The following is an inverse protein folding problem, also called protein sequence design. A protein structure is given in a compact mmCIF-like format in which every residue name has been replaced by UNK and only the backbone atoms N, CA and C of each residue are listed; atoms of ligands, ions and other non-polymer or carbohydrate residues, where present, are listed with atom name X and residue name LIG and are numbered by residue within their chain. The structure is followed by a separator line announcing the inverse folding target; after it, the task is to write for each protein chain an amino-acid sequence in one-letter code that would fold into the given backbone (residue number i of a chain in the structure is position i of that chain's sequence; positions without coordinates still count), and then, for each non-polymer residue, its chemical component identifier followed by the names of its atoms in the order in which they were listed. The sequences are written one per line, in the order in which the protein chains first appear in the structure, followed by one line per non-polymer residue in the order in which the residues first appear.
data_IF_389107822631
#
_entry.id   IF_389107822631
#
_cell.length_a   1.000
_cell.length_b   1.000
_cell.length_c   1.000
_cell.angle_alpha   90.00
_cell.angle_beta   90.00
_cell.angle_gamma   90.00
#
_symmetry.space_group_name_H-M   'P 1'
#
loop_
_entity.id
_entity.type
_entity.pdbx_description
1 polymer ?
#
# COMPACT_ATOMS: atom_id res chain seq x y z
N UNK A 1 -5.46 17.22 1.10
CA UNK A 1 -5.04 15.37 1.97
C UNK A 1 -5.62 14.37 0.96
N UNK A 2 -4.94 13.46 0.48
CA UNK A 2 -5.17 12.13 -0.32
C UNK A 2 -6.58 11.58 0.64
N UNK A 3 -7.67 10.94 -0.25
CA UNK A 3 -8.69 10.56 0.76
C UNK A 3 -8.68 9.55 -0.06
N UNK A 4 -8.69 8.56 0.90
CA UNK A 4 -8.86 6.74 0.54
C UNK A 4 -10.28 6.22 1.11
N UNK A 5 -10.76 5.51 -0.08
CA UNK A 5 -11.85 4.60 -0.13
C UNK A 5 -11.54 2.78 -0.01
N UNK A 6 -11.23 2.74 1.65
CA UNK A 6 -10.90 1.21 1.96
C UNK A 6 -11.70 0.53 1.98
N UNK A 7 -12.06 -1.08 1.59
CA UNK A 7 -12.63 -2.23 2.30
C UNK A 7 -11.89 -2.28 3.73
N UNK A 8 -12.73 -2.17 4.37
CA UNK A 8 -12.84 -2.96 6.01
C UNK A 8 -12.19 -4.12 6.11
N UNK A 9 -13.09 -5.29 5.23
CA UNK A 9 -12.67 -6.31 5.20
C UNK A 9 -11.07 -7.03 4.50
N UNK A 10 -10.80 -6.64 3.45
CA UNK A 10 -9.47 -6.60 2.79
C UNK A 10 -8.49 -5.64 4.25
N UNK A 11 -8.56 -4.46 4.86
CA UNK A 11 -7.56 -3.97 5.05
C UNK A 11 -7.67 -4.98 6.86
N UNK A 12 -8.82 -5.81 7.36
CA UNK A 12 -8.52 -6.69 8.27
C UNK A 12 -7.90 -7.97 7.78
N UNK A 13 -7.94 -8.50 6.95
CA UNK A 13 -7.70 -10.00 6.25
C UNK A 13 -6.00 -9.13 6.31
N UNK A 14 -5.80 -8.17 5.63
CA UNK A 14 -4.23 -7.66 5.15
C UNK A 14 -3.35 -7.24 6.54
N UNK A 15 -3.84 -6.62 7.34
CA UNK A 15 -3.36 -6.65 8.66
C UNK A 15 -3.31 -7.70 9.92
N UNK A 16 -3.97 -8.45 9.79
CA UNK A 16 -4.64 -9.50 10.71
C UNK A 16 -5.05 -9.00 11.89
N UNK A 17 -5.89 -8.02 11.43
CA UNK A 17 -6.53 -7.22 13.13
C UNK A 17 -7.90 -7.22 12.67
N UNK A 18 -8.58 -8.37 13.29
CA UNK A 18 -10.46 -8.35 13.25
C UNK A 18 -11.01 -6.88 14.20
N UNK A 19 -10.36 -6.13 14.71
CA UNK A 19 -10.69 -5.63 15.70
C UNK A 19 -10.54 -3.82 15.02
N UNK A 20 -11.85 -3.24 14.70
CA UNK A 20 -11.59 -2.24 13.69
C UNK A 20 -11.18 -0.83 14.64
N UNK A 21 -11.41 -0.68 15.84
CA UNK A 21 -11.24 -0.10 16.59
C UNK A 21 -9.55 0.15 16.83
N UNK A 22 -8.68 -1.03 16.99
CA UNK A 22 -7.60 -0.68 16.98
C UNK A 22 -6.92 -0.40 15.54
N UNK A 23 -7.65 -0.71 14.45
CA UNK A 23 -7.34 -0.36 13.43
C UNK A 23 -7.41 1.26 12.99
N UNK A 24 -8.77 1.96 13.43
CA UNK A 24 -8.62 3.47 13.44
C UNK A 24 -8.01 4.19 14.90
N UNK A 25 -7.92 3.66 15.55
CA UNK A 25 -6.48 4.11 16.45
C UNK A 25 -5.15 3.88 16.08
N UNK A 26 -4.83 3.34 15.25
CA UNK A 26 -3.29 2.76 14.40
C UNK A 26 -3.33 4.12 13.57
N UNK A 27 -4.91 4.20 12.52
CA UNK A 27 -4.86 5.16 11.48
C UNK A 27 -4.08 6.90 12.33
N UNK A 28 -5.24 6.99 12.94
CA UNK A 28 -5.41 8.23 13.43
C UNK A 28 -3.24 8.64 14.47
N UNK A 29 -2.82 7.69 14.74
CA UNK A 29 -0.89 7.40 14.93
C UNK A 29 -0.03 7.88 14.06
N UNK A 30 -0.63 7.70 12.63
CA UNK A 30 -0.53 7.67 11.02
C UNK A 30 -0.57 9.01 10.39
N UNK A 31 -1.21 10.10 11.35
CA UNK A 31 -1.72 11.52 11.05
C UNK A 31 -3.10 11.36 10.20
N UNK A 32 -3.72 10.41 10.18
CA UNK A 32 -4.84 9.75 9.24
C UNK A 32 -6.46 10.18 10.23
N UNK A 33 -6.95 10.69 9.67
CA UNK A 33 -8.47 10.75 10.28
C UNK A 33 -9.38 10.36 9.31
N UNK A 34 -10.30 9.51 10.15
CA UNK A 34 -11.15 8.56 9.31
C UNK A 34 -12.91 9.76 9.66
N UNK A 35 -12.91 9.60 8.32
CA UNK A 35 -14.16 10.75 8.10
C UNK A 35 -15.67 10.00 7.95
N UNK A 36 -15.55 8.45 7.65
CA UNK A 36 -16.65 8.18 7.77
C UNK A 36 -16.85 6.53 7.47
N UNK A 37 -17.65 5.36 7.95
CA UNK A 37 -17.91 4.28 7.52
C UNK A 37 -19.18 3.81 6.64
N UNK A 38 -19.26 3.64 5.69
CA UNK A 38 -20.42 3.06 4.68
C UNK A 38 -20.12 1.80 4.87
N UNK A 39 -21.38 0.70 5.09
CA UNK A 39 -21.46 -0.76 4.71
C UNK A 39 -19.41 -1.11 5.32
N UNK A 40 -19.07 -2.46 4.17
CA UNK A 40 -17.58 -2.51 3.79
C UNK A 40 -16.35 -1.26 3.95
N UNK A 41 -17.41 -0.11 3.47
CA UNK A 41 -16.27 1.18 3.47
C UNK A 41 -15.97 1.79 4.29
N UNK A 42 -14.26 2.18 4.60
CA UNK A 42 -14.61 3.03 5.27
C UNK A 42 -13.37 4.32 4.63
N UNK A 43 -13.78 5.41 4.82
CA UNK A 43 -13.46 6.91 4.52
C UNK A 43 -11.92 7.39 5.33
N UNK A 44 -10.91 7.29 4.85
CA UNK A 44 -9.55 7.29 5.27
C UNK A 44 -8.77 9.19 5.06
N UNK A 45 -8.75 10.39 5.18
CA UNK A 45 -7.82 11.04 5.01
C UNK A 45 -6.38 11.15 5.74
N UNK A 46 -5.26 10.55 4.96
CA UNK A 46 -4.12 10.46 5.29
C UNK A 46 -3.00 11.85 4.34
N UNK A 47 -2.03 11.88 5.17
CA UNK A 47 -1.04 13.07 5.23
C UNK A 47 -0.23 12.31 3.74
N UNK A 48 0.23 13.66 2.89
CA UNK A 48 1.03 12.96 1.43
C UNK A 48 2.35 12.71 2.28
N UNK A 49 2.57 12.56 3.60
CA UNK A 49 4.08 12.89 3.89
C UNK A 49 4.92 11.06 3.88
N UNK A 50 3.80 10.43 3.84
CA UNK A 50 4.22 8.63 3.80
C UNK A 50 3.03 8.44 2.50
N UNK A 51 3.82 8.52 1.07
CA UNK A 51 3.14 8.34 0.04
C UNK A 51 3.22 6.29 0.22
N UNK A 52 3.81 5.73 0.96
CA UNK A 52 3.63 4.06 1.50
C UNK A 52 2.55 3.48 2.27
N UNK A 53 1.61 4.69 2.50
CA UNK A 53 0.16 4.12 3.38
C UNK A 53 -0.66 4.65 2.53
N UNK A 54 -0.48 5.18 1.15
CA UNK A 54 -1.36 5.79 0.58
C UNK A 54 -2.63 4.48 -0.37
N UNK A 55 -2.53 3.28 0.17
CA UNK A 55 -3.07 2.31 -0.66
C UNK A 55 -3.20 1.02 0.82
N UNK A 56 -4.34 0.50 0.31
CA UNK A 56 -4.67 -0.76 1.13
C UNK A 56 -3.53 -1.51 2.14
N UNK A 57 -2.60 -2.45 0.91
CA UNK A 57 -1.55 -3.18 1.59
C UNK A 57 -0.79 -2.20 2.43
N UNK A 58 -0.42 -0.91 1.43
CA UNK A 58 0.61 -0.35 2.59
C UNK A 58 0.30 0.10 4.43
N UNK A 59 -1.04 0.69 3.73
CA UNK A 59 -1.79 0.56 5.17
C UNK A 59 -1.58 -0.18 6.56
N UNK A 60 -2.04 -1.59 5.29
CA UNK A 60 -2.25 -2.77 6.39
C UNK A 60 -0.75 -3.16 6.92
N UNK A 61 0.27 -2.94 6.31
CA UNK A 61 1.58 -3.53 6.65
C UNK A 61 1.99 -2.51 7.51
N UNK A 62 1.76 -1.00 7.79
CA UNK A 62 1.91 -0.23 8.64
C UNK A 62 1.48 -0.02 10.13
N UNK A 63 -0.27 -0.96 10.07
CA UNK A 63 -0.84 -1.05 10.76
C UNK A 63 -0.44 -2.43 11.69
N UNK A 64 0.14 -3.65 10.96
CA UNK A 64 0.35 -4.46 11.28
C UNK A 64 2.43 -4.57 12.19
N UNK A 65 2.76 -3.66 12.12
CA UNK A 65 4.10 -2.75 12.46
C UNK A 65 4.12 -2.32 13.77
N UNK A 66 2.96 -1.50 13.61
CA UNK A 66 2.42 -0.73 14.72
C UNK A 66 2.16 -1.18 15.83
N UNK A 67 1.21 -2.31 15.58
CA UNK A 67 0.68 -2.58 16.84
C UNK A 67 1.71 -3.86 17.27
N UNK A 68 2.60 -4.16 16.40
CA UNK A 68 3.25 -5.22 17.14
C UNK A 68 3.38 -6.69 16.58
N UNK A 69 2.31 -6.94 15.48
CA UNK A 69 1.69 -8.33 15.48
C UNK A 69 2.65 -9.16 14.46
N UNK A 70 3.23 -8.15 13.51
CA UNK A 70 4.41 -8.95 12.57
C UNK A 70 4.92 -7.75 12.35
N UNK A 71 6.28 -7.78 11.81
CA UNK A 71 7.39 -7.09 11.22
C UNK A 71 7.89 -7.50 9.67
N UNK A 72 7.60 -6.72 8.61
CA UNK A 72 7.41 -7.30 7.41
C UNK A 72 8.83 -7.44 7.29
N UNK A 73 9.21 -8.77 6.82
CA UNK A 73 10.54 -9.37 6.06
C UNK A 73 10.60 -9.15 4.72
N UNK A 74 11.69 -8.15 4.55
CA UNK A 74 11.86 -7.79 2.94
C UNK A 74 12.75 -9.05 2.41
N UNK A 75 12.15 -9.96 1.42
CA UNK A 75 12.87 -10.96 0.70
C UNK A 75 13.66 -10.43 -0.12
N UNK A 76 15.26 -10.15 0.16
CA UNK A 76 15.94 -9.90 -1.25
C UNK A 76 16.19 -11.09 -2.05
N UNK A 77 16.20 -11.94 -1.19
CA UNK A 77 16.60 -13.04 -1.96
C UNK A 77 15.74 -13.55 -2.68
N UNK A 78 14.13 -12.87 -3.44
CA UNK A 78 13.44 -13.16 -4.13
C UNK A 78 13.83 -12.46 -5.74
N UNK A 79 15.07 -11.17 -5.90
CA UNK A 79 14.83 -10.33 -7.06
C UNK A 79 15.56 -11.48 -8.19
N UNK A 80 14.74 -12.11 -8.76
CA UNK A 80 15.86 -12.85 -10.02
C UNK A 80 16.04 -11.71 -11.64
N UNK A 81 17.84 -11.56 -11.68
CA UNK A 81 17.69 -11.31 -12.73
C UNK A 81 16.97 -11.57 -13.63
N UNK A 82 16.09 -10.46 -14.76
CA UNK A 82 15.45 -10.83 -15.92
C UNK A 82 15.92 -10.69 -16.91
N UNK A 83 15.50 -11.90 -18.11
CA UNK A 83 16.27 -11.78 -18.98
C UNK A 83 15.60 -10.74 -19.91
N UNK A 84 15.49 -9.46 -19.70
CA UNK A 84 14.86 -8.82 -20.73
C UNK A 84 15.73 -7.42 -20.14
N UNK A 85 16.01 -6.85 -21.48
CA UNK A 85 16.90 -5.15 -21.55
C UNK A 85 16.14 -4.15 -21.83
N UNK A 86 16.50 -3.23 -20.90
CA UNK A 86 16.09 -1.72 -21.14
C UNK A 86 16.75 -1.16 -21.81
N UNK A 87 16.52 -0.73 -22.51
CA UNK A 87 17.23 0.18 -23.65
C UNK A 87 17.04 2.26 -22.92
N UNK A 88 17.60 2.53 -22.85
CA UNK A 88 17.73 4.25 -22.58
C UNK A 88 18.03 4.93 -23.49
N UNK A 89 17.01 5.85 -24.45
CA UNK A 89 17.55 6.86 -25.44
C UNK A 89 18.24 7.98 -24.47
N UNK A 90 18.71 8.87 -25.66
CA UNK A 90 19.29 10.11 -25.44
C UNK A 90 18.57 11.15 -24.59
N UNK A 91 17.92 10.62 -23.38
CA UNK A 91 17.01 11.78 -22.67
C UNK A 91 17.83 12.42 -21.88
N UNK A 92 18.46 13.60 -21.86
CA UNK A 92 19.26 14.71 -21.25
C UNK A 92 18.62 15.08 -19.85
N UNK A 93 17.56 15.15 -19.59
CA UNK A 93 16.82 16.10 -18.48
C UNK A 93 16.82 14.87 -17.34
N UNK A 94 16.44 13.69 -17.62
CA UNK A 94 16.12 11.99 -17.36
C UNK A 94 17.37 10.82 -17.62
N UNK A 95 18.43 11.04 -17.57
CA UNK A 95 19.31 10.17 -17.61
C UNK A 95 19.40 8.57 -17.55
N UNK A 96 18.80 8.66 -16.42
CA UNK A 96 18.82 7.62 -15.72
C UNK A 96 17.37 6.86 -15.31
N UNK A 97 17.22 5.50 -15.51
CA UNK A 97 15.71 4.74 -14.97
C UNK A 97 16.41 3.83 -14.11
N UNK A 98 15.30 3.43 -13.12
CA UNK A 98 15.10 2.08 -12.81
C UNK A 98 13.99 1.29 -12.90
N UNK A 99 13.78 0.03 -12.84
CA UNK A 99 12.25 -0.62 -13.31
C UNK A 99 12.37 -1.42 -12.67
N UNK A 100 11.42 -2.18 -12.57
CA UNK A 100 11.25 -3.82 -11.70
C UNK A 100 9.78 -4.06 -12.71
N UNK A 101 10.27 -5.77 -12.24
CA UNK A 101 9.57 -6.67 -13.32
C UNK A 101 8.57 -7.42 -12.73
N UNK A 102 6.84 -7.96 -12.41
CA UNK A 102 6.50 -8.22 -11.64
C UNK A 102 6.08 -9.45 -12.37
N UNK A 103 6.01 -10.94 -12.27
CA UNK A 103 4.90 -11.86 -13.11
C UNK A 103 4.45 -12.28 -12.15
N UNK A 104 3.37 -13.15 -12.74
CA UNK A 104 2.90 -13.84 -12.11
C UNK A 104 1.82 -13.74 -11.07
N UNK A 105 1.46 -11.90 -11.05
CA UNK A 105 0.67 -11.63 -10.62
C UNK A 105 -1.23 -11.75 -10.42
N UNK A 106 -1.66 -11.97 -9.60
CA UNK A 106 -3.32 -11.95 -9.73
C UNK A 106 -3.71 -10.37 -9.59
N UNK A 107 -3.92 -10.07 -10.68
CA UNK A 107 -4.55 -8.63 -10.91
C UNK A 107 -6.73 -8.80 -10.69
N UNK A 108 -6.58 -8.38 -9.63
CA UNK A 108 -8.51 -8.10 -9.82
C UNK A 108 -8.63 -6.47 -9.20
N UNK A 109 -10.13 -6.49 -9.05
CA UNK A 109 -10.59 -5.59 -9.15
C UNK A 109 -10.25 -4.69 -7.37
N UNK A 110 -9.57 -5.01 -6.58
CA UNK A 110 -8.99 -4.41 -5.49
C UNK A 110 -7.76 -4.08 -5.82
N UNK A 111 -6.52 -4.80 -6.54
CA UNK A 111 -5.01 -4.64 -7.32
C UNK A 111 -5.19 -3.37 -7.79
N UNK A 112 -6.23 -3.03 -9.02
CA UNK A 112 -6.33 -1.83 -10.00
C UNK A 112 -6.68 -0.57 -9.02
N UNK A 113 -7.59 -0.29 -7.64
CA UNK A 113 -8.29 0.25 -7.04
C UNK A 113 -6.77 1.02 -6.16
N UNK A 114 -5.98 0.33 -5.94
CA UNK A 114 -5.08 -0.17 -5.25
C UNK A 114 -3.60 1.30 -5.74
N UNK A 115 -3.41 0.24 -7.19
CA UNK A 115 -2.39 1.01 -8.36
C UNK A 115 -2.80 2.24 -8.69
N UNK A 116 -4.81 2.64 -8.99
CA UNK A 116 -4.78 3.91 -9.05
C UNK A 116 -4.26 4.78 -7.76
N UNK A 117 -4.62 4.48 -6.60
CA UNK A 117 -4.36 5.03 -5.30
C UNK A 117 -3.21 5.85 -5.11
N UNK A 118 -1.80 4.93 -5.79
CA UNK A 118 -0.50 4.92 -5.61
C UNK A 118 -0.30 6.63 -6.54
#
# INVERSE_FOLDING_TARGET
MPTLNLSISELMELSYVKDLEKIMYAIRQFKGEVKGIEGDNIIVELEPDRPDILCVEGLARAIRSFLEICYPKFPFSAFKNPNIEVYVGNVKLRPYIACAIIRDMRIDNNFIKSLMNM
#
